data_IF_845364582597
#
_entry.id   IF_845364582597
#
_cell.length_a   1.000
_cell.length_b   1.000
_cell.length_c   1.000
_cell.angle_alpha   90.00
_cell.angle_beta   90.00
_cell.angle_gamma   90.00
#
_symmetry.space_group_name_H-M   'P 1'
#
loop_
_entity.id
_entity.type
_entity.pdbx_description
1 polymer ?
#
# COMPACT_ATOMS: atom_id res chain seq x y z
N UNK A 1 5.48 -6.16 10.06
CA UNK A 1 6.46 -6.31 9.14
C UNK A 1 6.03 -5.74 7.53
N UNK A 2 7.03 -5.07 6.85
CA UNK A 2 6.96 -4.06 5.89
C UNK A 2 6.71 -5.38 4.82
N UNK A 3 6.00 -5.29 3.61
CA UNK A 3 5.88 -6.66 2.62
C UNK A 3 6.04 -5.76 1.36
N UNK A 4 7.29 -5.65 1.10
CA UNK A 4 7.40 -4.91 0.18
C UNK A 4 8.33 -5.14 -0.94
N UNK A 5 8.79 -4.74 -2.19
CA UNK A 5 9.98 -5.33 -3.19
C UNK A 5 10.74 -6.71 -2.68
N UNK A 6 10.49 -7.66 -2.31
CA UNK A 6 10.52 -9.38 -2.40
C UNK A 6 11.14 -9.59 -3.72
N UNK A 7 12.65 -10.27 -3.50
CA UNK A 7 12.77 -10.74 -5.19
C UNK A 7 12.90 -12.57 -4.48
N UNK A 8 11.92 -12.89 -3.45
CA UNK A 8 11.82 -13.98 -3.24
C UNK A 8 10.14 -15.00 -4.18
N UNK A 9 9.72 -15.69 -3.91
CA UNK A 9 8.26 -16.90 -4.87
C UNK A 9 7.95 -17.40 -3.48
N UNK A 10 8.61 -17.63 -2.60
CA UNK A 10 8.50 -18.99 -1.59
C UNK A 10 7.24 -19.47 -0.68
N UNK A 11 5.87 -18.42 -0.72
CA UNK A 11 4.99 -18.57 -0.03
C UNK A 11 5.81 -18.35 1.60
N UNK A 12 6.82 -17.71 1.90
CA UNK A 12 7.36 -17.78 2.94
C UNK A 12 7.81 -18.83 4.08
N UNK A 13 8.21 -19.77 2.90
CA UNK A 13 8.15 -21.38 3.36
C UNK A 13 10.04 -21.12 4.25
N UNK A 14 11.15 -20.33 3.32
CA UNK A 14 12.17 -20.24 4.33
C UNK A 14 12.35 -19.23 5.28
N UNK A 15 11.23 -18.61 5.43
CA UNK A 15 10.67 -17.95 6.60
C UNK A 15 10.42 -18.96 7.85
N UNK A 16 9.40 -19.29 7.47
CA UNK A 16 8.51 -20.60 8.58
C UNK A 16 9.68 -21.81 9.02
N UNK A 17 10.39 -21.75 7.99
CA UNK A 17 11.76 -23.07 8.29
C UNK A 17 12.65 -22.20 9.40
N UNK A 18 13.42 -20.80 9.19
CA UNK A 18 14.18 -20.39 10.70
C UNK A 18 13.51 -20.61 11.41
N UNK A 19 11.92 -20.00 11.96
CA UNK A 19 11.28 -20.00 12.76
C UNK A 19 10.95 -21.63 13.41
N UNK A 20 11.49 -22.47 12.85
CA UNK A 20 11.25 -23.84 13.34
C UNK A 20 10.49 -24.62 12.90
N UNK A 21 9.66 -24.36 12.23
CA UNK A 21 8.30 -24.61 11.09
C UNK A 21 6.72 -24.16 11.74
N UNK A 22 5.88 -24.52 11.12
CA UNK A 22 5.11 -23.56 11.79
C UNK A 22 4.16 -23.70 13.02
N UNK A 23 4.55 -24.90 13.48
CA UNK A 23 4.18 -25.19 14.99
C UNK A 23 5.22 -24.52 15.87
N UNK A 24 6.33 -24.63 15.36
CA UNK A 24 7.09 -23.80 16.62
C UNK A 24 6.88 -21.67 16.37
N UNK A 25 6.75 -21.56 15.09
CA UNK A 25 6.71 -20.33 14.97
C UNK A 25 4.91 -19.57 14.99
N UNK A 26 4.05 -20.51 15.48
CA UNK A 26 2.91 -20.44 16.05
C UNK A 26 3.12 -20.13 17.53
N UNK A 27 4.13 -20.87 17.82
CA UNK A 27 4.03 -20.86 19.73
C UNK A 27 5.29 -20.21 19.80
N UNK A 28 5.89 -19.68 19.32
CA UNK A 28 6.49 -18.49 19.62
C UNK A 28 6.51 -17.16 19.06
N UNK A 29 5.55 -16.89 18.23
CA UNK A 29 4.53 -15.57 18.30
C UNK A 29 3.28 -15.17 18.80
N UNK A 30 3.25 -16.61 19.73
CA UNK A 30 2.00 -16.45 20.60
C UNK A 30 1.46 -15.05 20.88
N UNK A 31 2.48 -14.79 21.60
CA UNK A 31 2.08 -13.44 22.35
C UNK A 31 2.62 -12.16 21.72
N UNK A 32 2.85 -12.33 20.55
CA UNK A 32 3.91 -11.26 19.65
C UNK A 32 2.41 -10.65 18.74
N UNK A 33 1.96 -9.38 18.80
CA UNK A 33 1.42 -9.09 17.65
C UNK A 33 2.06 -8.92 16.04
N UNK A 34 1.72 -9.60 15.13
CA UNK A 34 2.54 -9.63 14.30
C UNK A 34 1.71 -8.91 13.14
N UNK A 35 1.96 -7.93 12.50
CA UNK A 35 1.38 -7.05 11.86
C UNK A 35 1.88 -7.28 9.79
N UNK A 36 1.23 -7.61 9.03
CA UNK A 36 1.87 -8.09 7.93
C UNK A 36 1.30 -6.67 6.92
N UNK A 37 2.23 -5.61 7.52
CA UNK A 37 2.34 -4.43 6.31
C UNK A 37 2.05 -4.71 4.49
N UNK A 38 0.91 -4.18 4.24
CA UNK A 38 1.42 -4.70 2.52
C UNK A 38 -0.24 -3.95 1.99
N UNK A 39 0.56 -3.03 0.89
CA UNK A 39 -0.67 -2.18 -0.21
C UNK A 39 -0.71 -3.67 -1.20
N UNK A 40 -0.93 -4.63 -1.25
CA UNK A 40 -1.05 -5.75 -1.86
C UNK A 40 -2.30 -6.84 -1.67
N UNK A 41 -3.47 -6.64 -1.63
CA UNK A 41 -4.74 -7.34 -1.43
C UNK A 41 -4.81 -8.61 -1.69
N UNK A 42 -3.95 -9.14 -3.04
CA UNK A 42 -3.81 -10.24 -3.59
C UNK A 42 -3.84 -11.58 -2.82
N UNK A 43 -4.92 -12.49 -3.15
CA UNK A 43 -4.27 -14.05 -2.61
C UNK A 43 -2.91 -14.48 -3.08
N UNK A 44 -2.81 -15.88 -1.99
CA UNK A 44 -1.78 -16.51 -2.17
C UNK A 44 -1.38 -17.01 -4.36
N UNK A 45 -3.04 -17.69 -4.20
CA UNK A 45 -3.18 -18.62 -5.42
C UNK A 45 -3.76 -17.73 -6.74
N UNK A 46 -3.94 -18.42 -7.59
CA UNK A 46 -5.03 -18.10 -8.85
C UNK A 46 -4.78 -16.75 -9.75
N UNK A 47 -5.75 -16.57 -10.35
CA UNK A 47 -5.21 -15.62 -11.32
C UNK A 47 -4.43 -14.52 -10.95
N UNK A 48 -4.92 -14.23 -9.64
CA UNK A 48 -4.13 -12.93 -8.68
C UNK A 48 -3.38 -13.40 -7.94
N UNK A 49 -3.12 -14.60 -8.04
CA UNK A 49 -1.95 -15.01 -7.24
C UNK A 49 -0.50 -14.55 -7.21
N UNK A 50 0.36 -14.86 -6.14
CA UNK A 50 1.72 -14.02 -6.24
C UNK A 50 2.33 -14.72 -7.69
N UNK A 51 2.34 -15.93 -7.70
CA UNK A 51 3.35 -16.15 -8.30
C UNK A 51 3.00 -15.72 -10.14
N UNK A 52 1.82 -15.50 -10.04
CA UNK A 52 1.30 -15.05 -11.79
C UNK A 52 1.22 -13.51 -11.90
N UNK A 53 1.28 -12.63 -10.86
CA UNK A 53 1.63 -11.31 -10.59
C UNK A 53 2.74 -10.88 -10.91
N UNK A 54 3.57 -11.41 -9.85
CA UNK A 54 4.89 -10.53 -8.98
C UNK A 54 5.87 -11.61 -9.49
N UNK A 55 6.06 -12.83 -9.61
CA UNK A 55 6.90 -13.72 -10.42
C UNK A 55 7.59 -13.28 -11.64
N UNK A 56 6.72 -12.79 -12.71
CA UNK A 56 7.62 -12.47 -14.20
C UNK A 56 8.39 -10.78 -13.60
N UNK A 57 8.35 -10.14 -12.72
CA UNK A 57 8.64 -8.90 -13.04
C UNK A 57 10.31 -9.37 -11.70
N UNK A 58 10.35 -10.99 -11.46
CA UNK A 58 11.67 -11.01 -10.66
C UNK A 58 12.07 -12.03 -11.63
N UNK A 59 12.22 -12.15 -12.63
CA UNK A 59 12.56 -12.77 -13.67
C UNK A 59 12.08 -13.99 -14.37
N UNK A 60 10.99 -14.85 -13.75
CA UNK A 60 9.98 -15.66 -14.18
C UNK A 60 9.73 -15.77 -15.07
N UNK A 61 9.74 -16.67 -15.95
CA UNK A 61 9.35 -17.00 -17.15
C UNK A 61 7.71 -17.79 -16.75
N UNK A 62 7.11 -18.05 -18.01
CA UNK A 62 5.81 -18.69 -17.84
C UNK A 62 5.77 -20.38 -17.12
N UNK A 63 6.97 -20.89 -17.56
CA UNK A 63 6.85 -22.16 -17.30
C UNK A 63 7.26 -22.08 -16.10
N UNK A 64 8.16 -21.19 -15.69
CA UNK A 64 8.74 -21.03 -14.15
C UNK A 64 7.50 -20.90 -13.22
N UNK A 65 7.33 -20.17 -13.56
CA UNK A 65 5.34 -19.14 -12.97
C UNK A 65 4.04 -19.94 -12.97
N UNK A 66 4.25 -21.76 -13.78
CA UNK A 66 3.53 -22.87 -13.43
C UNK A 66 4.08 -23.75 -12.54
N UNK A 67 5.56 -23.85 -12.66
CA UNK A 67 5.83 -24.34 -11.15
C UNK A 67 5.92 -23.91 -10.13
N UNK A 68 5.89 -22.86 -9.89
CA UNK A 68 5.87 -21.81 -8.70
C UNK A 68 4.33 -21.96 -8.13
N UNK A 69 3.72 -21.73 -9.11
CA UNK A 69 1.88 -21.93 -8.77
C UNK A 69 1.84 -23.34 -8.19
N UNK A 70 2.14 -24.20 -8.35
CA UNK A 70 1.91 -25.79 -8.38
C UNK A 70 2.38 -25.71 -6.60
N UNK A 71 3.98 -25.25 -6.76
CA UNK A 71 4.45 -25.34 -5.26
C UNK A 71 3.67 -24.32 -4.02
N UNK A 72 3.36 -23.33 -4.49
CA UNK A 72 2.54 -22.45 -3.78
C UNK A 72 1.21 -23.35 -3.32
N UNK A 73 0.43 -24.17 -4.45
CA UNK A 73 -0.91 -24.22 -3.87
C UNK A 73 -0.76 -25.85 -3.13
N UNK A 74 0.14 -26.47 -3.21
CA UNK A 74 1.02 -27.71 -2.04
C UNK A 74 1.07 -26.66 -0.64
N UNK A 75 1.93 -25.73 -1.01
CA UNK A 75 2.57 -25.05 0.37
C UNK A 75 0.93 -24.38 1.29
N UNK A 76 -0.11 -23.84 0.59
CA UNK A 76 -1.18 -23.64 0.65
C UNK A 76 -2.26 -24.19 1.86
N UNK A 77 -2.36 -25.64 1.35
CA UNK A 77 -2.50 -26.51 1.98
C UNK A 77 -2.48 -26.57 3.42
N UNK A 78 -1.36 -26.47 3.65
CA UNK A 78 -0.03 -26.54 5.28
C UNK A 78 -0.18 -25.68 5.45
N UNK A 79 -0.74 -24.06 5.09
CA UNK A 79 -0.61 -22.61 5.90
C UNK A 79 -2.16 -23.06 6.53
N UNK A 80 -3.32 -23.13 5.36
CA UNK A 80 -4.99 -23.32 5.75
C UNK A 80 -4.85 -23.92 7.02
N UNK A 81 -4.38 -25.36 7.17
CA UNK A 81 -4.29 -26.85 7.97
C UNK A 81 -3.76 -25.93 9.20
N UNK A 82 -2.56 -25.79 9.13
CA UNK A 82 -1.69 -25.52 10.85
C UNK A 82 -2.70 -23.91 11.01
N UNK A 83 -3.44 -23.11 9.92
CA UNK A 83 -4.35 -21.76 10.64
C UNK A 83 -5.61 -22.19 10.91
N UNK A 84 -5.76 -23.12 10.66
CA UNK A 84 -7.62 -23.89 11.21
C UNK A 84 -8.73 -22.77 10.11
N UNK A 85 -7.83 -21.82 9.18
CA UNK A 85 -8.39 -21.49 8.33
C UNK A 85 -8.01 -21.02 7.49
N UNK A 86 -8.54 -20.66 6.14
CA UNK A 86 -8.37 -20.39 4.52
C UNK A 86 -7.13 -19.19 4.56
N UNK A 87 -6.31 -19.03 4.91
CA UNK A 87 -5.28 -17.82 4.93
C UNK A 87 -4.74 -17.59 3.33
N UNK A 88 -4.50 -18.94 2.67
CA UNK A 88 -3.86 -18.41 1.22
C UNK A 88 -5.19 -17.84 0.76
N UNK A 89 -6.23 -17.54 0.78
CA UNK A 89 -7.10 -16.92 0.06
C UNK A 89 -7.07 -15.13 0.62
N UNK A 90 -7.01 -15.13 1.60
CA UNK A 90 -7.19 -13.71 2.60
C UNK A 90 -6.32 -12.50 1.42
N UNK A 91 -6.85 -11.61 1.85
CA UNK A 91 -6.06 -10.28 1.42
C UNK A 91 -4.83 -10.01 2.17
N UNK A 92 -3.30 -10.03 1.26
CA UNK A 92 -2.52 -9.76 1.28
C UNK A 92 -1.81 -10.75 1.87
N UNK A 93 -2.14 -12.05 1.14
CA UNK A 93 -1.57 -13.44 1.36
C UNK A 93 -0.79 -13.62 0.41
N UNK A 94 -0.61 -13.27 -0.59
CA UNK A 94 0.50 -12.93 -1.84
C UNK A 94 1.17 -12.03 -1.54
N UNK A 95 1.14 -11.25 -0.86
CA UNK A 95 2.42 -10.66 -0.26
C UNK A 95 3.41 -10.83 -0.50
N UNK A 96 4.80 -10.48 -0.82
CA UNK A 96 5.78 -10.70 -0.53
C UNK A 96 6.49 -11.72 -1.37
N UNK A 97 5.79 -12.17 -2.46
CA UNK A 97 5.97 -13.56 -2.97
C UNK A 97 5.27 -14.45 -2.02
N UNK A 98 4.18 -14.47 -1.24
CA UNK A 98 3.28 -15.24 -0.05
C UNK A 98 3.81 -15.33 1.04
N UNK A 99 5.17 -14.31 1.76
CA UNK A 99 5.36 -14.12 3.13
C UNK A 99 4.53 -13.82 3.71
N UNK A 100 3.20 -12.82 3.04
CA UNK A 100 2.11 -12.71 3.91
C UNK A 100 1.23 -13.71 4.23
N UNK A 101 0.99 -14.90 3.52
CA UNK A 101 0.11 -16.02 3.88
C UNK A 101 0.86 -16.57 4.89
N UNK A 102 2.49 -17.13 4.97
CA UNK A 102 2.78 -17.75 5.92
C UNK A 102 2.73 -17.14 7.34
N UNK A 103 3.02 -15.52 7.26
CA UNK A 103 2.52 -14.62 8.25
C UNK A 103 0.97 -14.56 8.98
N UNK A 104 0.28 -14.81 8.07
CA UNK A 104 -1.05 -15.35 8.19
C UNK A 104 -1.29 -16.49 9.06
N UNK A 105 -0.87 -17.80 8.53
CA UNK A 105 -0.49 -18.62 9.18
C UNK A 105 -0.27 -19.28 10.52
N UNK A 106 0.85 -17.87 10.89
CA UNK A 106 1.20 -18.19 11.73
C UNK A 106 0.61 -16.76 13.23
N UNK A 107 -0.73 -16.95 13.13
CA UNK A 107 -1.38 -15.82 13.65
C UNK A 107 -1.08 -14.48 13.68
N UNK A 108 -0.50 -13.74 12.43
CA UNK A 108 -0.44 -12.41 11.76
C UNK A 108 -1.59 -12.15 11.31
N UNK A 109 -1.65 -11.02 11.18
CA UNK A 109 -3.06 -10.21 10.47
C UNK A 109 -2.81 -9.08 9.41
N UNK A 110 -3.14 -9.10 8.26
CA UNK A 110 -2.97 -8.35 7.16
C UNK A 110 -3.46 -6.62 7.39
N UNK A 111 -2.87 -6.00 7.16
CA UNK A 111 -3.34 -4.61 7.22
C UNK A 111 -2.74 -3.69 6.66
N UNK A 112 -3.26 -2.37 6.06
CA UNK A 112 -2.48 -2.12 4.73
C UNK A 112 -1.72 -0.83 5.16
N UNK A 113 -0.51 -0.56 4.42
CA UNK A 113 0.41 0.15 5.18
C UNK A 113 -0.25 1.61 5.31
N UNK A 114 -1.07 2.00 4.19
CA UNK A 114 -1.85 3.12 4.57
C UNK A 114 -2.71 3.32 6.27
N UNK A 115 -3.17 1.89 6.43
CA UNK A 115 -4.37 2.11 7.40
C UNK A 115 -2.87 1.98 9.10
N UNK A 116 -2.00 1.04 9.16
CA UNK A 116 -0.69 1.60 9.89
C UNK A 116 -0.42 2.74 9.91
N UNK A 117 0.45 3.88 8.76
CA UNK A 117 0.81 4.84 8.98
C UNK A 117 -0.33 5.69 9.90
N UNK A 118 -1.75 5.94 9.26
CA UNK A 118 -2.85 6.79 9.77
C UNK A 118 -3.27 6.36 10.97
N UNK A 119 -3.00 5.30 11.49
CA UNK A 119 -2.94 5.17 12.95
C UNK A 119 -1.68 5.37 14.13
N UNK A 120 -0.85 5.27 13.56
CA UNK A 120 0.38 5.56 14.35
C UNK A 120 1.05 7.05 13.90
N UNK A 121 0.13 7.98 13.33
CA UNK A 121 0.62 9.33 13.09
C UNK A 121 -0.45 9.96 13.49
N UNK A 122 -1.79 10.05 14.82
CA UNK A 122 -2.78 10.91 15.20
C UNK A 122 -3.15 11.56 14.58
N UNK A 123 -3.36 10.65 13.20
CA UNK A 123 -3.93 11.46 12.46
C UNK A 123 -5.60 11.77 12.39
N UNK A 124 -6.31 11.53 13.09
CA UNK A 124 -7.46 11.44 13.65
C UNK A 124 -7.61 12.54 14.29
N UNK A 125 -6.70 12.94 15.54
CA UNK A 125 -6.79 14.12 16.36
C UNK A 125 -6.46 15.32 15.33
N UNK A 126 -5.15 14.86 14.09
CA UNK A 126 -4.76 16.42 13.53
C UNK A 126 -6.26 16.72 12.73
N UNK A 127 -7.07 15.70 11.87
CA UNK A 127 -8.07 16.07 11.40
C UNK A 127 -9.09 16.89 11.70
N UNK A 128 -9.19 16.63 13.31
CA UNK A 128 -10.20 17.18 13.93
C UNK A 128 -10.12 19.12 13.49
N UNK A 129 -8.67 19.34 13.79
CA UNK A 129 -8.86 20.88 13.59
C UNK A 129 -8.12 21.54 12.13
N UNK A 130 -8.20 20.30 10.96
CA UNK A 130 -7.27 20.75 9.92
C UNK A 130 -8.29 21.78 8.76
N UNK A 131 -8.04 22.69 8.12
CA UNK A 131 -9.19 23.34 7.62
C UNK A 131 -8.77 22.94 6.04
N UNK A 132 -7.54 22.23 5.83
CA UNK A 132 -6.72 21.97 4.12
C UNK A 132 -6.05 20.50 4.79
N UNK A 133 -5.77 19.34 3.68
CA UNK A 133 -4.89 18.68 3.67
C UNK A 133 -4.40 18.69 2.78
N UNK A 134 -2.95 18.43 2.78
CA UNK A 134 -2.48 18.22 1.85
C UNK A 134 -1.82 16.68 1.62
N UNK A 135 -1.47 16.36 0.44
CA UNK A 135 -1.15 14.92 0.43
C UNK A 135 -0.46 14.72 -1.33
N UNK A 136 0.00 13.43 -0.86
CA UNK A 136 0.92 13.16 -2.32
C UNK A 136 1.17 11.55 -2.55
N UNK A 137 1.72 11.35 -3.35
CA UNK A 137 2.53 9.93 -3.93
C UNK A 137 2.76 9.48 -5.27
N UNK A 138 3.49 9.07 -5.30
CA UNK A 138 4.48 8.67 -6.51
C UNK A 138 3.37 8.68 -7.79
N UNK A 139 2.52 8.22 -8.05
CA UNK A 139 1.32 7.89 -9.05
C UNK A 139 -0.01 7.92 -8.65
N UNK A 140 -0.76 8.44 -8.92
CA UNK A 140 -2.23 8.59 -8.14
C UNK A 140 -2.98 8.42 -9.47
N UNK A 141 -3.43 6.96 -9.17
CA UNK A 141 -4.44 6.14 -10.21
C UNK A 141 -5.47 5.75 -8.98
N UNK A 142 -6.81 4.73 -10.35
CA UNK A 142 -7.79 4.73 -9.80
C UNK A 142 -7.12 3.15 -8.20
N UNK A 143 -6.03 2.65 -8.35
CA UNK A 143 -5.34 2.04 -7.02
C UNK A 143 -5.34 2.50 -5.90
N UNK A 144 -4.86 3.71 -6.43
CA UNK A 144 -4.46 4.52 -4.77
C UNK A 144 -5.49 5.26 -4.57
N UNK A 145 -6.63 5.58 -4.52
CA UNK A 145 -8.24 5.35 -4.72
C UNK A 145 -8.55 4.23 -3.56
N UNK A 146 -8.34 2.91 -3.54
CA UNK A 146 -8.57 2.09 -3.21
C UNK A 146 -7.26 0.95 -2.45
N UNK A 147 -7.29 2.06 -1.09
CA UNK A 147 -6.08 0.92 -0.46
C UNK A 147 -5.09 1.89 -0.02
N UNK A 148 -4.11 2.46 -0.87
CA UNK A 148 -3.45 3.57 -0.10
C UNK A 148 -3.40 4.52 0.86
N UNK A 149 -2.58 5.57 0.56
CA UNK A 149 -2.64 6.69 2.09
C UNK A 149 -3.03 7.98 1.05
N UNK A 150 -3.22 8.12 0.01
CA UNK A 150 -4.13 9.48 -0.35
C UNK A 150 -5.57 8.48 -0.49
N UNK A 151 -6.07 7.62 -0.82
CA UNK A 151 -7.64 7.03 -0.30
C UNK A 151 -7.56 6.84 0.91
N UNK A 152 -6.94 6.37 1.79
CA UNK A 152 -7.45 6.31 2.66
C UNK A 152 -7.53 7.71 3.60
N UNK A 153 -6.70 9.10 2.93
CA UNK A 153 -7.21 10.70 3.81
C UNK A 153 -8.10 10.68 3.31
N UNK A 154 -8.77 10.54 1.82
CA UNK A 154 -9.50 11.07 1.21
C UNK A 154 -10.80 10.74 1.67
N UNK A 155 -10.75 9.45 2.26
CA UNK A 155 -12.25 8.44 3.23
C UNK A 155 -12.26 9.25 4.69
N UNK A 156 -11.23 9.35 5.26
CA UNK A 156 -11.03 10.11 6.31
C UNK A 156 -11.55 11.64 6.67
N UNK A 157 -11.41 12.05 5.33
CA UNK A 157 -11.37 13.81 5.21
C UNK A 157 -12.99 14.19 4.69
N UNK A 158 -13.30 13.30 4.14
CA UNK A 158 -15.23 13.56 3.52
C UNK A 158 -15.96 13.58 4.43
N UNK A 159 -16.26 12.76 5.60
CA UNK A 159 -16.92 12.91 6.60
C UNK A 159 -17.31 14.42 7.20
N UNK A 160 -15.97 15.10 7.45
CA UNK A 160 -15.57 16.33 7.76
C UNK A 160 -15.71 17.67 7.09
N UNK A 161 -15.65 17.19 5.80
CA UNK A 161 -16.38 18.25 4.86
C UNK A 161 -14.80 18.97 4.47
N UNK A 162 -13.58 18.10 4.71
CA UNK A 162 -12.48 19.00 4.94
C UNK A 162 -11.69 18.93 3.05
N UNK A 163 -11.22 19.94 2.27
CA UNK A 163 -10.84 19.92 1.17
C UNK A 163 -9.96 18.90 1.21
N UNK A 164 -9.13 18.09 0.31
CA UNK A 164 -8.13 17.72 0.10
C UNK A 164 -7.60 17.68 -1.36
N UNK A 165 -6.32 18.35 -1.34
CA UNK A 165 -5.33 18.39 -2.72
C UNK A 165 -4.24 17.57 -2.70
N UNK A 166 -4.22 16.86 -3.83
CA UNK A 166 -3.03 15.53 -4.05
C UNK A 166 -1.80 16.21 -4.69
N UNK A 167 -0.35 16.51 -4.39
CA UNK A 167 0.16 16.49 -5.68
C UNK A 167 1.41 15.27 -5.70
N UNK A 168 0.77 14.61 -6.50
CA UNK A 168 1.11 13.39 -7.04
C UNK A 168 2.51 13.55 -7.93
N UNK A 169 3.55 12.35 -8.00
CA UNK A 169 4.76 12.45 -8.97
C UNK A 169 3.85 12.56 -10.65
N UNK A 170 2.77 11.57 -10.65
CA UNK A 170 2.13 11.72 -12.37
C UNK A 170 0.57 11.63 -11.15
N UNK A 171 -0.81 12.44 -12.19
CA UNK A 171 -2.00 11.84 -11.77
C UNK A 171 -2.98 10.84 -13.07
N UNK A 172 -3.16 10.23 -13.10
CA UNK A 172 -3.69 9.01 -14.08
C UNK A 172 -5.95 9.41 -14.06
N UNK A 173 -6.28 10.20 -13.09
CA UNK A 173 -7.35 10.14 -12.72
C UNK A 173 -8.14 11.04 -13.56
N UNK A 174 -9.16 10.84 -13.93
CA UNK A 174 -10.06 12.12 -14.21
C UNK A 174 -10.63 12.65 -13.45
N UNK A 175 -11.40 14.27 -13.89
CA UNK A 175 -12.31 15.39 -12.70
C UNK A 175 -13.29 14.43 -12.53
N UNK A 176 -13.93 13.57 -12.71
CA UNK A 176 -15.35 12.41 -11.98
C UNK A 176 -14.57 11.79 -10.96
N UNK A 177 -13.80 11.24 -11.35
CA UNK A 177 -13.17 9.97 -10.02
C UNK A 177 -12.58 10.76 -8.83
N UNK A 178 -11.89 12.07 -8.94
CA UNK A 178 -11.15 13.00 -8.05
C UNK A 178 -12.80 13.65 -7.12
N UNK A 179 -13.70 14.23 -7.83
CA UNK A 179 -14.88 14.20 -7.52
C UNK A 179 -15.86 13.33 -6.14
N UNK A 180 -15.56 12.25 -6.92
CA UNK A 180 -16.59 11.22 -6.45
C UNK A 180 -15.34 10.51 -4.89
N UNK A 181 -14.16 11.15 -4.97
CA UNK A 181 -13.23 10.39 -3.72
C UNK A 181 -13.52 11.98 -2.73
N UNK A 182 -13.63 12.84 -2.93
CA UNK A 182 -14.22 13.95 -2.25
C UNK A 182 -12.59 14.76 -2.19
N UNK A 183 -12.02 14.34 -3.32
CA UNK A 183 -10.72 15.28 -3.60
C UNK A 183 -11.13 16.83 -4.34
N UNK A 184 -10.67 17.61 -3.94
CA UNK A 184 -10.33 19.32 -4.77
C UNK A 184 -9.61 19.32 -5.50
N UNK A 185 -8.41 18.70 -5.42
CA UNK A 185 -7.64 19.04 -6.50
C UNK A 185 -6.69 17.83 -6.77
N UNK A 186 -6.02 17.21 -8.03
CA UNK A 186 -5.00 16.43 -8.31
C UNK A 186 -4.08 17.29 -9.02
N UNK A 187 -2.49 17.57 -8.95
CA UNK A 187 -1.53 18.19 -9.37
C UNK A 187 -0.26 17.56 -9.59
N UNK A 188 -0.14 16.96 -11.03
CA UNK A 188 1.10 16.23 -11.50
C UNK A 188 2.44 17.36 -11.72
N UNK A 189 3.42 16.43 -10.81
CA UNK A 189 4.82 17.13 -10.62
C UNK A 189 5.33 16.61 -11.85
N UNK A 190 5.06 15.87 -12.54
CA UNK A 190 5.53 15.58 -13.99
C UNK A 190 4.84 16.81 -14.75
N UNK A 191 3.63 17.07 -15.18
CA UNK A 191 3.30 17.94 -16.00
C UNK A 191 4.19 19.11 -15.49
N UNK A 192 4.25 19.90 -14.64
CA UNK A 192 4.34 21.01 -13.64
C UNK A 192 6.05 20.73 -14.30
N UNK A 193 7.25 20.13 -14.26
CA UNK A 193 8.71 19.85 -14.47
C UNK A 193 8.73 19.59 -16.36
N UNK A 194 7.36 19.47 -16.84
CA UNK A 194 7.66 19.53 -17.96
C UNK A 194 8.00 17.76 -18.93
N UNK A 195 7.94 17.56 -17.56
CA UNK A 195 8.47 15.61 -17.94
C UNK A 195 8.87 15.09 -16.94
N UNK A 196 8.46 13.72 -16.85
CA UNK A 196 9.26 12.50 -15.59
C UNK A 196 9.87 12.68 -15.28
N UNK A 197 11.30 12.51 -16.23
CA UNK A 197 12.87 12.55 -16.07
C UNK A 197 13.29 13.82 -15.16
N UNK A 198 12.37 14.89 -15.40
CA UNK A 198 13.11 16.09 -14.87
C UNK A 198 12.32 16.20 -13.47
N UNK A 199 10.82 15.91 -13.18
CA UNK A 199 10.08 15.88 -12.30
C UNK A 199 11.31 14.70 -10.86
N UNK A 200 11.90 14.14 -11.81
CA UNK A 200 12.79 12.85 -10.74
C UNK A 200 14.28 13.38 -10.42
N UNK A 201 14.64 14.00 -11.84
CA UNK A 201 15.95 14.54 -11.44
C UNK A 201 16.05 15.78 -9.96
N UNK A 202 14.80 15.87 -10.24
CA UNK A 202 14.93 17.87 -9.64
C UNK A 202 13.49 18.04 -8.54
N UNK A 203 13.36 16.18 -8.10
CA UNK A 203 11.94 16.41 -7.35
C UNK A 203 11.26 17.36 -6.17
N UNK A 204 12.47 17.48 -5.59
CA UNK A 204 11.59 18.50 -3.93
C UNK A 204 11.82 20.22 -4.69
N UNK A 205 12.87 20.56 -5.60
CA UNK A 205 12.50 21.76 -6.14
C UNK A 205 11.09 22.02 -7.38
N UNK A 206 11.03 20.92 -8.07
CA UNK A 206 9.19 20.91 -8.44
C UNK A 206 8.71 20.42 -7.69
N UNK A 207 8.48 20.08 -6.78
CA UNK A 207 7.36 19.96 -5.99
C UNK A 207 7.24 20.87 -5.59
N UNK A 208 8.26 21.82 -4.56
CA UNK A 208 8.27 23.21 -3.62
C UNK A 208 7.47 24.15 -4.80
N UNK A 209 7.91 24.27 -6.40
CA UNK A 209 8.09 25.47 -7.23
C UNK A 209 5.96 25.04 -7.39
N UNK A 210 5.75 23.53 -7.50
CA UNK A 210 4.12 23.41 -7.59
C UNK A 210 3.21 23.48 -6.63
N UNK A 211 3.79 23.69 -5.18
CA UNK A 211 3.36 23.58 -3.92
C UNK A 211 2.97 25.16 -4.18
N UNK A 212 3.97 25.69 -4.01
CA UNK A 212 4.58 27.20 -4.07
C UNK A 212 3.09 28.07 -5.00
N UNK A 213 2.55 27.05 -6.00
CA UNK A 213 1.78 27.32 -6.80
C UNK A 213 0.19 27.66 -6.35
N UNK A 214 0.03 26.20 -5.93
CA UNK A 214 -0.98 25.98 -5.34
C UNK A 214 -1.11 27.00 -4.64
N UNK A 215 -0.26 26.92 -3.72
CA UNK A 215 -0.67 27.91 -2.31
C UNK A 215 -1.34 29.25 -2.50
N UNK A 216 -0.71 30.02 -3.63
CA UNK A 216 -1.00 30.94 -4.07
C UNK A 216 -2.38 31.08 -4.56
N UNK A 217 -2.60 30.30 -5.47
CA UNK A 217 -3.99 30.36 -6.04
C UNK A 217 -5.49 30.24 -4.80
N UNK A 218 -4.81 29.47 -3.93
CA UNK A 218 -5.81 29.23 -2.53
C UNK A 218 -5.96 30.80 -1.96
N UNK A 219 -4.64 31.45 -2.02
CA UNK A 219 -5.06 32.98 -1.87
C UNK A 219 -5.35 33.30 0.15
N UNK A 220 -4.11 33.95 0.43
CA UNK A 220 -3.68 34.17 1.93
C UNK A 220 -5.18 34.73 2.18
N UNK A 221 -5.99 33.77 2.99
CA UNK A 221 -7.35 34.61 3.75
C UNK A 221 -7.11 34.31 5.40
N UNK A 222 -5.82 35.02 5.79
CA UNK A 222 -5.73 35.54 7.06
C UNK A 222 -3.92 35.19 7.67
N UNK A 223 -3.92 35.96 8.79
CA UNK A 223 -2.06 35.83 8.95
C UNK A 223 -1.46 34.43 9.90
N UNK A 224 -1.08 34.33 8.95
CA UNK A 224 -0.43 32.44 9.61
C UNK A 224 -0.31 32.74 10.84
N UNK A 225 -1.20 32.17 11.74
CA UNK A 225 -0.83 31.74 13.31
C UNK A 225 -0.13 30.35 13.21
N UNK A 226 1.05 30.53 13.50
CA UNK A 226 1.69 28.99 14.24
C UNK A 226 1.49 29.32 15.34
N UNK A 227 0.71 28.31 15.77
CA UNK A 227 0.62 27.54 17.33
C UNK A 227 1.49 26.20 17.71
#
# INVERSE_FOLDING_TARGET
>A
MGLGGSACTDGGKGMIAELGGLDAARRQLADVEVIAASDVEYPLLGPWGTARVFAPQKGADMATVAVLEGRLAAWAIELDAAAGRGVSAEPGAGAAGGIGAGLLAVGGRYQSGAAIIAEHTHFADDLADAELIVTGEGRFDEQSLHGKVVGAIAAAARPLAIPVIVLAGQVSLDKSALRSAGIMAALSIAEYAGSVRLALADAANQLMGLASQVAARLGNSGPSGYR
#
